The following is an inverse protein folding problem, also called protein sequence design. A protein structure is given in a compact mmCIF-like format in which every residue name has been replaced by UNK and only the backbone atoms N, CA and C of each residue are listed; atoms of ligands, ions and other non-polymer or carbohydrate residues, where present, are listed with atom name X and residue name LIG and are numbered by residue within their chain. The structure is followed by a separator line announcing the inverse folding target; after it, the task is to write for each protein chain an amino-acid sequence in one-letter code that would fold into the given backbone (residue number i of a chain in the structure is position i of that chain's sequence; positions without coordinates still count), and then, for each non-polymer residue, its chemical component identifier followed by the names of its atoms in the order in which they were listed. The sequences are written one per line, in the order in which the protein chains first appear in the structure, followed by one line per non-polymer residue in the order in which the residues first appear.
data_IF_455077354615
#
_entry.id   IF_455077354615
#
_cell.length_a   1.000
_cell.length_b   1.000
_cell.length_c   1.000
_cell.angle_alpha   90.00
_cell.angle_beta   90.00
_cell.angle_gamma   90.00
#
_symmetry.space_group_name_H-M   'P 1'
#
loop_
_entity.id
_entity.type
_entity.pdbx_description
1 polymer ?
#
# COMPACT_ATOMS: atom_id res chain seq x y z
N UNK A 1 9.44 0.37 -28.83
CA UNK A 1 8.99 1.99 -29.10
C UNK A 1 8.88 2.55 -30.70
N UNK A 2 9.38 1.43 -31.27
CA UNK A 2 8.80 1.51 -32.91
C UNK A 2 7.06 1.20 -33.23
N UNK A 3 6.45 0.45 -32.65
CA UNK A 3 5.18 -0.17 -32.61
C UNK A 3 4.39 0.84 -32.52
N UNK A 4 4.94 2.54 -31.16
CA UNK A 4 4.23 3.42 -31.07
C UNK A 4 4.07 4.50 -31.81
N UNK A 5 5.63 4.30 -32.89
CA UNK A 5 6.15 5.57 -33.63
C UNK A 5 5.35 5.45 -34.89
N UNK A 6 4.46 4.20 -35.72
CA UNK A 6 4.31 4.12 -36.68
C UNK A 6 2.70 4.78 -37.16
N UNK A 7 1.30 4.53 -35.82
CA UNK A 7 0.33 4.94 -36.50
C UNK A 7 0.17 5.00 -34.69
N UNK A 8 0.50 6.49 -34.26
CA UNK A 8 -0.17 6.24 -32.51
C UNK A 8 -1.57 6.06 -32.35
N UNK A 9 -2.53 6.79 -32.96
CA UNK A 9 -4.01 6.54 -32.79
C UNK A 9 -4.37 5.49 -33.08
N UNK A 10 -3.75 4.65 -34.05
CA UNK A 10 -4.20 3.20 -34.68
C UNK A 10 -3.90 2.16 -33.76
N UNK A 11 -2.38 2.37 -33.38
CA UNK A 11 -1.83 1.16 -32.38
C UNK A 11 -2.25 2.11 -30.93
N UNK A 12 -2.65 2.43 -30.51
CA UNK A 12 -3.09 2.85 -29.28
C UNK A 12 -4.69 2.36 -28.75
N UNK A 13 -5.57 2.39 -30.21
CA UNK A 13 -7.02 2.49 -29.85
C UNK A 13 -7.03 0.88 -30.25
N UNK A 14 -6.73 0.06 -31.06
CA UNK A 14 -6.62 -1.13 -31.93
C UNK A 14 -5.82 -1.82 -31.14
N UNK A 15 -5.18 -1.96 -30.49
CA UNK A 15 -3.71 -2.52 -30.23
C UNK A 15 -3.73 -2.74 -28.67
N UNK A 16 -3.36 -1.62 -28.46
CA UNK A 16 -3.02 -1.22 -26.59
C UNK A 16 -3.87 -1.52 -25.95
N UNK A 17 -5.23 -0.54 -26.63
CA UNK A 17 -6.58 -0.40 -25.72
C UNK A 17 -6.78 -1.96 -24.66
N UNK A 18 -7.65 -2.52 -26.38
CA UNK A 18 -8.19 -4.21 -26.29
C UNK A 18 -7.27 -4.79 -25.21
N UNK A 19 -5.64 -4.75 -25.55
CA UNK A 19 -4.95 -5.44 -24.70
C UNK A 19 -4.56 -5.62 -23.47
N UNK A 20 -4.94 -3.95 -23.33
CA UNK A 20 -5.01 -3.68 -21.33
C UNK A 20 -5.40 -4.86 -20.64
N UNK A 21 -7.13 -4.83 -21.27
CA UNK A 21 -7.97 -5.87 -20.46
C UNK A 21 -6.89 -7.33 -20.23
N UNK A 22 -6.68 -7.99 -21.06
CA UNK A 22 -6.00 -9.33 -21.23
C UNK A 22 -4.88 -9.37 -20.45
N UNK A 23 -4.24 -8.33 -20.45
CA UNK A 23 -3.21 -8.00 -19.40
C UNK A 23 -3.90 -8.12 -17.75
N UNK A 24 -4.72 -7.15 -17.46
CA UNK A 24 -5.81 -7.28 -16.15
C UNK A 24 -5.93 -8.32 -15.80
N UNK A 25 -6.97 -9.11 -16.98
CA UNK A 25 -7.53 -10.31 -16.82
C UNK A 25 -6.42 -11.58 -16.37
N UNK A 26 -5.14 -11.29 -16.80
CA UNK A 26 -4.09 -12.29 -16.12
C UNK A 26 -3.46 -12.12 -15.35
N UNK A 27 -3.42 -10.91 -14.86
CA UNK A 27 -2.86 -10.28 -13.40
C UNK A 27 -3.93 -10.78 -12.44
N UNK A 28 -4.84 -10.43 -12.36
CA UNK A 28 -6.13 -11.25 -11.70
C UNK A 28 -6.18 -12.42 -11.17
N UNK A 29 -5.98 -13.10 -12.32
CA UNK A 29 -5.74 -14.97 -12.21
C UNK A 29 -4.41 -14.97 -11.56
N UNK A 30 -3.28 -14.49 -11.65
CA UNK A 30 -2.27 -14.72 -11.27
C UNK A 30 -2.47 -13.92 -9.80
N UNK A 31 -3.04 -13.27 -9.18
CA UNK A 31 -3.71 -12.87 -7.86
C UNK A 31 -4.41 -13.29 -6.82
N UNK A 32 -5.36 -14.04 -8.14
CA UNK A 32 -6.58 -14.59 -7.51
C UNK A 32 -7.48 -13.74 -7.03
N UNK A 33 -8.03 -12.88 -8.13
CA UNK A 33 -8.77 -11.47 -7.59
C UNK A 33 -9.81 -11.64 -8.84
N UNK A 34 -10.90 -10.90 -8.93
CA UNK A 34 -11.40 -10.41 -9.73
C UNK A 34 -10.44 -9.15 -10.54
N UNK A 35 -10.92 -8.90 -11.91
CA UNK A 35 -10.37 -8.11 -13.01
C UNK A 35 -10.62 -6.64 -12.61
N UNK A 36 -11.91 -6.50 -11.80
CA UNK A 36 -12.16 -5.29 -11.38
C UNK A 36 -11.44 -4.75 -9.56
N UNK A 37 -10.69 -5.97 -9.48
CA UNK A 37 -9.90 -5.56 -8.43
C UNK A 37 -8.80 -5.08 -8.83
N UNK A 38 -8.01 -5.09 -9.72
CA UNK A 38 -7.01 -4.78 -10.33
C UNK A 38 -6.85 -3.19 -11.16
N UNK A 39 -6.17 -2.65 -10.45
CA UNK A 39 -5.63 -1.35 -11.29
C UNK A 39 -4.26 -1.43 -11.73
N UNK A 40 -3.97 -1.03 -13.56
CA UNK A 40 -2.56 -1.53 -13.58
C UNK A 40 -1.95 0.69 -13.37
N UNK A 41 -0.97 0.34 -13.14
CA UNK A 41 -0.07 1.62 -12.61
C UNK A 41 1.49 1.96 -13.48
N UNK A 42 2.16 2.82 -13.03
CA UNK A 42 3.47 3.09 -13.83
C UNK A 42 4.39 2.29 -12.81
N UNK A 43 4.15 2.32 -11.16
CA UNK A 43 5.31 1.59 -10.67
C UNK A 43 4.16 1.95 -9.08
N UNK A 44 5.05 1.31 -8.41
CA UNK A 44 4.64 0.74 -6.69
C UNK A 44 4.13 2.06 -5.92
N UNK A 45 5.00 3.20 -6.24
CA UNK A 45 5.35 4.53 -5.37
C UNK A 45 3.41 5.28 -5.89
N UNK A 46 3.42 5.13 -7.28
CA UNK A 46 2.17 5.58 -8.18
C UNK A 46 0.58 5.06 -6.91
N UNK A 47 1.20 3.43 -7.29
CA UNK A 47 -0.13 2.75 -6.82
C UNK A 47 -0.66 3.04 -5.02
N UNK A 48 1.00 3.11 -4.34
CA UNK A 48 0.51 3.55 -3.00
C UNK A 48 0.29 4.72 -2.49
N UNK A 49 0.35 5.49 -3.73
CA UNK A 49 0.19 7.10 -3.57
C UNK A 49 -1.26 7.39 -3.95
N UNK A 50 -1.76 6.70 -4.80
CA UNK A 50 -3.37 6.73 -5.01
C UNK A 50 -4.09 6.21 -3.64
N UNK A 51 -3.11 5.19 -3.24
CA UNK A 51 -4.49 4.50 -1.91
C UNK A 51 -4.28 5.48 -0.75
N UNK A 52 -2.73 6.33 -0.56
CA UNK A 52 -2.75 6.95 0.39
C UNK A 52 -3.43 8.17 0.28
N UNK A 53 -3.66 8.91 -1.20
CA UNK A 53 -4.42 9.91 -0.87
C UNK A 53 -6.04 9.97 -1.62
N UNK A 54 -6.17 8.40 -1.33
CA UNK A 54 -8.10 8.01 -1.69
C UNK A 54 -8.90 8.07 -0.14
N UNK A 55 -8.18 7.46 0.44
CA UNK A 55 -8.45 7.23 1.79
C UNK A 55 -9.25 8.71 2.36
N UNK A 56 -10.44 8.82 2.74
CA UNK A 56 -10.99 9.87 2.89
C UNK A 56 -10.46 9.77 4.72
N UNK A 57 -9.56 10.55 5.37
CA UNK A 57 -9.29 10.75 6.52
C UNK A 57 -9.61 12.01 7.18
N UNK A 58 -9.96 12.92 8.50
CA UNK A 58 -10.15 13.61 8.80
C UNK A 58 -8.98 14.34 9.99
N UNK A 59 -9.21 15.25 9.73
CA UNK A 59 -8.30 16.05 11.14
C UNK A 59 -8.13 15.56 12.44
N UNK A 60 -6.82 15.04 12.94
CA UNK A 60 -7.00 13.48 14.35
C UNK A 60 -6.78 12.49 14.31
N UNK A 61 -7.32 11.60 12.86
CA UNK A 61 -6.96 10.39 12.81
C UNK A 61 -5.73 10.08 12.82
N UNK A 62 -5.58 8.91 13.13
CA UNK A 62 -3.90 8.06 13.19
C UNK A 62 -3.98 7.38 12.35
N UNK A 63 -2.52 7.57 11.47
CA UNK A 63 -2.58 6.09 10.09
C UNK A 63 -1.15 5.68 11.00
N UNK A 64 -1.26 4.57 11.19
CA UNK A 64 -0.02 3.62 11.98
C UNK A 64 0.41 3.03 10.92
N UNK A 65 2.22 3.19 10.91
CA UNK A 65 3.38 2.62 10.04
C UNK A 65 4.71 2.01 10.63
N UNK A 66 5.42 1.82 10.30
CA UNK A 66 6.40 1.59 10.47
C UNK A 66 7.58 2.74 10.33
N UNK A 67 8.85 3.27 11.39
CA UNK A 67 10.08 3.61 10.93
C UNK A 67 10.70 3.60 9.51
N UNK A 68 10.48 1.91 8.80
CA UNK A 68 11.51 1.48 8.25
C UNK A 68 10.40 0.88 6.87
N UNK A 69 9.71 1.52 6.65
CA UNK A 69 9.01 1.68 5.48
C UNK A 69 9.70 2.23 4.26
N UNK A 70 9.67 2.01 3.18
CA UNK A 70 9.73 3.03 2.31
C UNK A 70 9.88 4.59 2.24
N UNK A 71 10.85 5.29 2.05
CA UNK A 71 10.97 6.46 2.42
C UNK A 71 9.76 7.43 2.05
N UNK A 72 9.83 7.12 0.82
CA UNK A 72 8.35 7.99 0.04
C UNK A 72 7.26 7.06 0.58
N UNK A 73 7.05 6.24 0.82
CA UNK A 73 5.53 6.38 1.74
C UNK A 73 5.54 7.36 2.64
N UNK A 74 6.52 6.81 4.11
CA UNK A 74 6.31 7.48 4.97
C UNK A 74 6.39 9.44 4.21
N UNK A 75 7.20 10.30 3.89
CA UNK A 75 7.14 11.70 3.28
C UNK A 75 5.98 11.66 2.35
N UNK A 76 5.11 10.72 1.97
CA UNK A 76 3.31 11.19 1.23
C UNK A 76 2.59 10.99 2.77
N UNK A 77 2.40 10.58 3.56
CA UNK A 77 1.80 10.41 5.07
C UNK A 77 1.93 11.82 5.64
N UNK A 78 3.68 12.20 5.70
CA UNK A 78 4.18 13.55 6.46
C UNK A 78 3.19 14.81 5.64
N UNK A 79 3.23 14.55 4.22
CA UNK A 79 2.71 15.89 3.85
C UNK A 79 0.73 15.81 4.34
N UNK A 80 -0.01 14.94 4.58
CA UNK A 80 -1.05 14.75 4.35
C UNK A 80 -1.26 15.24 6.06
N UNK A 81 -0.40 14.79 7.05
CA UNK A 81 -0.31 15.19 8.56
C UNK A 81 -0.10 16.51 8.51
N UNK A 82 0.69 17.20 7.25
CA UNK A 82 1.29 18.79 7.60
C UNK A 82 -0.29 19.26 6.87
N UNK A 83 -1.12 19.26 5.78
CA UNK A 83 -2.26 19.69 5.05
C UNK A 83 -3.32 19.68 5.82
N UNK A 84 -3.51 18.20 6.03
CA UNK A 84 -4.61 17.84 6.54
C UNK A 84 -5.17 17.90 8.25
N UNK A 85 -3.67 17.88 8.69
CA UNK A 85 -3.94 17.55 10.16
C UNK A 85 -4.12 16.34 10.69
N UNK A 86 -4.01 14.91 10.02
CA UNK A 86 -4.05 13.80 10.49
C UNK A 86 -2.31 13.60 11.38
N UNK A 87 -2.61 12.58 12.07
CA UNK A 87 -1.37 12.82 12.19
C UNK A 87 -0.80 11.08 12.14
N UNK A 88 0.95 11.29 12.35
CA UNK A 88 1.49 9.68 11.65
C UNK A 88 2.35 8.88 12.91
N UNK A 89 1.76 8.11 13.21
CA UNK A 89 2.15 6.95 14.38
C UNK A 89 3.17 6.35 13.81
N UNK A 90 4.56 6.31 14.47
CA UNK A 90 5.64 5.37 13.98
C UNK A 90 5.63 4.31 14.88
N UNK A 91 6.18 3.21 14.43
CA UNK A 91 6.45 2.17 15.31
C UNK A 91 8.10 1.79 14.87
N UNK A 92 8.83 1.02 15.76
CA UNK A 92 10.23 0.71 15.60
C UNK A 92 10.04 -1.24 15.26
N UNK A 93 10.14 -1.83 14.12
CA UNK A 93 10.30 -3.12 14.29
C UNK A 93 11.77 -3.84 14.58
N UNK A 94 12.44 -4.62 15.43
CA UNK A 94 13.35 -5.12 15.59
C UNK A 94 14.29 -5.54 14.76
N UNK A 95 15.86 -5.61 14.45
CA UNK A 95 16.54 -6.36 13.75
C UNK A 95 17.53 -6.94 14.47
N UNK A 96 17.26 -8.47 14.13
CA UNK A 96 16.42 -8.82 13.39
C UNK A 96 15.26 -9.59 14.22
N UNK A 97 13.97 -9.21 13.55
CA UNK A 97 12.95 -9.23 14.09
C UNK A 97 12.37 -10.89 14.19
N UNK A 98 13.20 -11.52 15.03
CA UNK A 98 13.33 -13.65 15.47
C UNK A 98 11.56 -13.84 15.42
N UNK A 99 10.72 -13.09 16.56
CA UNK A 99 9.54 -13.21 16.54
C UNK A 99 8.48 -12.54 15.93
N UNK A 100 7.60 -13.17 14.89
CA UNK A 100 6.74 -12.74 13.70
C UNK A 100 6.24 -11.86 15.07
N UNK A 101 5.18 -13.03 16.24
CA UNK A 101 4.44 -12.18 17.12
C UNK A 101 4.49 -10.68 17.76
N UNK A 102 6.02 -11.00 18.09
CA UNK A 102 6.23 -9.29 18.56
C UNK A 102 6.25 -8.24 17.78
N UNK A 103 6.38 -8.29 16.20
CA UNK A 103 5.72 -7.41 15.36
C UNK A 103 4.30 -7.04 15.17
N UNK A 104 3.13 -8.09 15.53
CA UNK A 104 1.96 -8.03 15.54
C UNK A 104 1.64 -7.30 16.92
N UNK A 105 2.35 -7.42 18.44
CA UNK A 105 1.93 -6.77 19.34
C UNK A 105 2.39 -5.66 18.97
N UNK A 106 3.48 -5.28 18.58
CA UNK A 106 4.12 -3.79 18.26
C UNK A 106 2.67 -2.65 17.29
N UNK A 107 2.43 -3.63 16.53
CA UNK A 107 1.08 -2.83 15.54
C UNK A 107 -0.03 -2.93 16.82
N UNK A 108 -0.68 -4.29 17.40
CA UNK A 108 -1.31 -3.70 18.44
C UNK A 108 -1.39 -2.65 19.54
N UNK A 109 -0.04 -2.53 20.17
CA UNK A 109 -0.13 -1.58 20.73
C UNK A 109 -0.12 -0.35 20.34
N UNK A 110 0.11 -0.31 19.42
CA UNK A 110 0.31 1.70 18.58
C UNK A 110 -0.87 1.93 18.37
N UNK A 111 -2.32 0.76 18.27
CA UNK A 111 -3.56 1.07 17.91
C UNK A 111 -4.11 2.32 19.20
N UNK A 112 -4.78 3.17 18.59
CA UNK A 112 -6.05 3.91 19.62
C UNK A 112 -7.38 4.19 18.96
N UNK A 113 -8.10 4.84 19.05
CA UNK A 113 -9.66 4.74 19.26
C UNK A 113 -9.50 5.85 18.33
N UNK A 114 -8.17 6.68 17.55
CA UNK A 114 -8.13 7.37 16.42
C UNK A 114 -7.55 6.67 15.15
N UNK A 115 -7.10 5.85 15.27
CA UNK A 115 -6.07 4.68 14.00
C UNK A 115 -7.39 4.18 13.22
N UNK A 116 -7.28 5.12 12.31
CA UNK A 116 -8.01 4.68 10.51
C UNK A 116 -7.32 4.04 9.48
N UNK A 117 -6.34 3.64 9.93
CA UNK A 117 -5.28 3.11 8.66
C UNK A 117 -4.04 2.47 9.35
N UNK A 118 -3.52 1.24 9.07
CA UNK A 118 -2.47 0.94 9.08
C UNK A 118 -1.68 0.85 7.66
N UNK A 119 -0.65 1.02 7.13
CA UNK A 119 0.30 1.30 6.15
C UNK A 119 1.50 0.60 6.72
N UNK A 120 1.80 -1.15 5.78
CA UNK A 120 3.10 -1.40 6.17
C UNK A 120 3.54 -1.93 4.74
N UNK A 121 5.27 -2.62 4.86
CA UNK A 121 5.50 -2.68 3.78
C UNK A 121 5.62 -4.78 3.87
N UNK A 122 5.31 -5.39 2.90
CA UNK A 122 5.40 -6.73 2.89
C UNK A 122 7.16 -7.16 3.49
N UNK A 123 7.69 -6.27 2.57
CA UNK A 123 9.02 -6.83 2.95
C UNK A 123 9.68 -5.19 3.00
N UNK A 124 10.70 -5.64 4.38
CA UNK A 124 11.47 -4.09 4.30
C UNK A 124 12.69 -3.94 3.98
N UNK A 125 12.79 -2.94 2.56
CA UNK A 125 13.66 -2.77 1.21
C UNK A 125 15.37 -3.00 2.09
N UNK A 126 15.18 -2.13 3.14
CA UNK A 126 16.60 -1.86 3.96
C UNK A 126 17.41 -3.06 5.19
N UNK A 127 16.08 -3.98 5.44
CA UNK A 127 16.59 -4.75 5.97
C UNK A 127 16.54 -6.31 5.61
N UNK A 128 15.49 -6.36 4.39
CA UNK A 128 15.37 -7.69 4.19
C UNK A 128 14.08 -8.60 4.76
N UNK A 129 13.52 -8.52 5.81
CA UNK A 129 12.60 -9.05 6.91
C UNK A 129 11.31 -8.53 6.32
N UNK A 130 10.53 -10.27 5.91
CA UNK A 130 9.75 -10.16 5.93
C UNK A 130 9.04 -10.10 7.08
N UNK A 131 7.49 -9.48 7.40
CA UNK A 131 6.75 -8.90 8.11
C UNK A 131 5.47 -9.63 7.68
N UNK A 132 4.77 -10.23 8.64
CA UNK A 132 3.65 -10.94 9.28
C UNK A 132 2.38 -10.67 8.93
N UNK A 133 2.35 -10.27 7.30
CA UNK A 133 1.12 -9.59 6.84
C UNK A 133 -0.17 -9.66 7.25
N UNK A 134 -0.06 -11.35 6.87
CA UNK A 134 -1.40 -12.17 7.58
C UNK A 134 -2.23 -11.60 8.13
N UNK A 135 -0.94 -11.77 9.66
CA UNK A 135 -1.72 -11.78 10.92
C UNK A 135 -2.17 -10.56 11.57
N UNK A 136 -1.32 -9.21 10.75
CA UNK A 136 -1.20 -8.08 11.20
C UNK A 136 -2.30 -7.79 10.69
N UNK A 137 -2.99 -7.78 9.54
CA UNK A 137 -4.47 -7.93 8.35
C UNK A 137 -5.45 -8.62 9.17
N UNK A 138 -5.14 -9.81 9.88
CA UNK A 138 -6.01 -9.85 10.69
C UNK A 138 -6.29 -9.72 12.03
N UNK A 139 -5.38 -8.96 12.56
CA UNK A 139 -5.59 -8.17 13.94
C UNK A 139 -6.24 -6.85 13.62
N UNK A 140 -5.93 -6.21 12.29
CA UNK A 140 -6.66 -4.80 12.20
C UNK A 140 -7.94 -5.12 11.68
N UNK A 141 -8.35 -5.92 10.95
CA UNK A 141 -9.66 -6.20 10.68
C UNK A 141 -10.68 -6.35 11.59
N UNK A 142 -10.27 -7.18 12.89
CA UNK A 142 -11.25 -7.29 13.77
C UNK A 142 -11.37 -6.21 14.52
N UNK A 143 -10.66 -4.97 14.83
CA UNK A 143 -11.27 -3.53 14.84
C UNK A 143 -11.59 -2.63 13.60
N UNK A 144 -11.87 -3.55 12.75
CA UNK A 144 -12.31 -2.53 11.46
C UNK A 144 -11.50 -1.58 11.08
N UNK A 145 -10.35 -1.91 10.94
CA UNK A 145 -9.11 -0.63 10.41
C UNK A 145 -8.87 -1.60 9.40
N UNK A 146 -8.75 -0.91 7.72
CA UNK A 146 -8.01 -0.59 6.78
C UNK A 146 -6.40 -1.10 6.76
N UNK A 147 -5.96 -2.02 5.75
CA UNK A 147 -4.43 -1.93 5.66
C UNK A 147 -4.32 -2.10 4.61
N UNK A 148 -3.29 -0.83 3.98
CA UNK A 148 -2.10 -0.94 2.63
C UNK A 148 -1.17 -1.65 2.97
N UNK A 149 -0.82 -2.87 2.01
CA UNK A 149 0.98 -3.15 1.94
C UNK A 149 1.45 -3.07 0.69
#
# INVERSE_FOLDING_TARGET
LDYSNTAPVYTMWRVLGPQKETVRKGLARMFGCDAEEVAITRNASESLQICQFGFDLRRGDEVLTTNQDYPRMITTWQQRERREGIKLVQISIPIPAEDPAEVVRRFERAITPRTKLIHMCHMINITGQILPVREVVRMARSRGIPVIV
#
